data_IF_461875688960
#
_entry.id   IF_461875688960
#
_cell.length_a   1.000
_cell.length_b   1.000
_cell.length_c   1.000
_cell.angle_alpha   90.00
_cell.angle_beta   90.00
_cell.angle_gamma   90.00
#
_symmetry.space_group_name_H-M   'P 1'
#
loop_
_entity.id
_entity.type
_entity.pdbx_description
1 polymer ?
#
# COMPACT_ATOMS: atom_id res chain seq x y z
N UNK A 1 -1.89 -1.75 20.46
CA UNK A 1 -3.55 -1.35 20.54
C UNK A 1 -3.60 -2.27 19.00
N UNK A 2 -4.44 -2.88 18.12
CA UNK A 2 -5.07 -3.24 16.96
C UNK A 2 -5.06 -2.01 16.14
N UNK A 3 -4.25 -1.95 14.71
CA UNK A 3 -4.46 -0.85 13.63
C UNK A 3 -6.11 -1.46 13.30
N UNK A 4 -6.71 -0.40 13.10
CA UNK A 4 -8.14 -0.92 12.48
C UNK A 4 -8.33 0.05 11.52
N UNK A 5 -8.78 -0.51 10.05
CA UNK A 5 -8.81 0.47 8.88
C UNK A 5 -9.86 1.29 9.09
N UNK A 6 -9.58 2.44 8.33
CA UNK A 6 -10.80 3.56 8.53
C UNK A 6 -11.90 2.90 7.12
N UNK A 7 -12.84 3.90 6.86
CA UNK A 7 -13.52 4.14 5.73
C UNK A 7 -12.79 3.24 4.55
N UNK A 8 -13.31 1.92 3.74
CA UNK A 8 -12.93 1.52 2.79
C UNK A 8 -13.69 2.34 1.59
N UNK A 9 -13.17 2.92 0.39
CA UNK A 9 -13.83 3.18 -0.93
C UNK A 9 -13.39 1.73 -1.89
N UNK A 10 -14.99 1.80 -2.76
CA UNK A 10 -15.09 0.44 -3.63
C UNK A 10 -15.39 0.87 -4.95
N UNK A 11 -14.55 0.80 -5.94
CA UNK A 11 -15.28 0.77 -7.06
C UNK A 11 -14.91 -0.50 -7.50
N UNK A 12 -16.81 -0.30 -7.96
CA UNK A 12 -16.93 -2.21 -8.39
C UNK A 12 -16.70 -2.45 -9.99
N UNK A 13 -16.17 -3.60 -10.17
CA UNK A 13 -16.14 -3.85 -11.86
C UNK A 13 -17.82 -3.79 -12.14
N UNK A 14 -17.91 -3.63 -13.99
CA UNK A 14 -19.30 -3.24 -14.42
C UNK A 14 -20.04 -5.13 -14.36
N UNK A 15 -19.04 -5.74 -14.56
CA UNK A 15 -19.30 -7.60 -14.79
C UNK A 15 -19.85 -8.64 -13.68
N UNK A 16 -20.88 -8.84 -13.70
CA UNK A 16 -21.08 -9.83 -12.30
C UNK A 16 -19.77 -10.75 -11.95
N UNK A 17 -18.80 -11.01 -12.76
CA UNK A 17 -17.60 -11.41 -12.37
C UNK A 17 -16.19 -11.18 -12.56
N UNK A 18 -16.01 -10.79 -10.78
CA UNK A 18 -14.55 -10.05 -10.76
C UNK A 18 -13.84 -11.15 -11.23
N UNK A 19 -12.54 -10.62 -11.96
CA UNK A 19 -11.46 -11.15 -12.65
C UNK A 19 -9.90 -11.17 -11.66
N UNK A 20 -10.07 -9.72 -10.88
CA UNK A 20 -8.76 -9.23 -10.42
C UNK A 20 -9.12 -8.05 -9.54
N UNK A 21 -8.24 -7.76 -8.28
CA UNK A 21 -8.28 -6.36 -7.65
C UNK A 21 -7.33 -5.92 -7.47
N UNK A 22 -7.64 -4.32 -7.56
CA UNK A 22 -6.22 -3.43 -7.37
C UNK A 22 -6.62 -2.63 -6.00
N UNK A 23 -5.47 -2.83 -5.17
CA UNK A 23 -5.65 -2.28 -3.84
C UNK A 23 -4.72 -1.37 -3.87
N UNK A 24 -5.05 0.36 -3.58
CA UNK A 24 -4.41 1.83 -3.58
C UNK A 24 -4.31 2.26 -2.39
N UNK A 25 -3.22 1.85 -1.82
CA UNK A 25 -2.56 3.03 -0.76
C UNK A 25 -2.28 4.39 -0.44
N UNK A 26 -3.11 4.78 0.24
CA UNK A 26 -2.76 6.86 -0.10
C UNK A 26 -1.89 7.38 1.03
N UNK A 27 -1.20 8.45 0.54
CA UNK A 27 0.57 8.75 1.21
C UNK A 27 -0.28 9.18 2.69
N UNK A 28 0.86 9.94 3.25
CA UNK A 28 0.86 10.02 5.18
C UNK A 28 -0.26 11.74 5.10
N UNK A 29 -1.07 11.20 6.07
CA UNK A 29 -1.99 12.26 6.09
C UNK A 29 -3.32 12.23 5.19
N UNK A 30 -3.71 11.30 4.20
CA UNK A 30 -4.86 11.49 3.19
C UNK A 30 -5.61 10.32 3.45
N UNK A 31 -6.98 10.23 3.03
CA UNK A 31 -7.63 9.06 3.16
C UNK A 31 -7.82 8.38 2.23
N UNK A 32 -8.26 7.09 2.10
CA UNK A 32 -8.84 6.21 1.12
C UNK A 32 -10.06 6.90 -0.11
N UNK A 33 -11.09 8.20 0.73
CA UNK A 33 -11.57 8.92 -0.24
C UNK A 33 -10.81 10.22 -0.73
N UNK A 34 -9.65 10.60 -0.30
CA UNK A 34 -8.67 11.93 -0.98
C UNK A 34 -8.08 11.01 -1.99
N UNK A 35 -7.49 9.76 -2.02
CA UNK A 35 -6.62 9.52 -2.93
C UNK A 35 -7.92 9.07 -4.25
N UNK A 36 -8.61 8.74 -3.74
CA UNK A 36 -10.04 8.20 -5.14
C UNK A 36 -10.06 9.80 -5.59
N UNK A 37 -10.43 10.37 -5.11
CA UNK A 37 -10.70 11.86 -5.46
C UNK A 37 -9.62 12.75 -6.46
N UNK A 38 -8.09 12.35 -6.31
CA UNK A 38 -7.22 12.77 -6.62
C UNK A 38 -6.83 12.03 -8.03
N UNK A 39 -7.27 10.37 -7.88
CA UNK A 39 -7.11 9.26 -9.12
C UNK A 39 -8.06 10.31 -10.35
N UNK A 40 -9.54 10.63 -9.86
CA UNK A 40 -10.13 10.73 -10.27
C UNK A 40 -10.22 12.41 -10.90
N UNK A 41 -9.85 13.09 -10.38
CA UNK A 41 -9.30 14.66 -10.74
C UNK A 41 -8.13 14.35 -12.18
N UNK A 42 -7.09 13.71 -11.83
CA UNK A 42 -6.01 13.48 -12.76
C UNK A 42 -6.49 12.50 -13.98
N UNK A 43 -7.35 11.68 -14.00
CA UNK A 43 -7.91 10.61 -15.04
C UNK A 43 -9.21 10.80 -15.72
N UNK A 44 -10.22 11.44 -14.71
CA UNK A 44 -12.09 11.37 -14.67
C UNK A 44 -11.98 10.44 -14.28
N UNK A 45 -13.87 9.83 -14.15
CA UNK A 45 -14.28 8.89 -13.42
C UNK A 45 -13.79 7.48 -14.50
N UNK A 46 -13.17 6.44 -13.89
CA UNK A 46 -13.51 5.16 -14.25
C UNK A 46 -13.75 4.08 -13.13
N UNK A 47 -13.78 2.88 -14.50
CA UNK A 47 -14.54 1.54 -14.10
C UNK A 47 -13.91 0.79 -15.02
N UNK A 48 -13.78 -0.56 -14.53
CA UNK A 48 -13.53 -1.80 -15.57
C UNK A 48 -14.43 -2.92 -15.65
N UNK A 49 -14.56 -3.48 -17.17
CA UNK A 49 -15.17 -4.38 -17.19
C UNK A 49 -15.48 -5.66 -16.20
N UNK A 50 -13.94 -5.64 -15.46
CA UNK A 50 -13.69 -6.77 -14.60
C UNK A 50 -12.70 -6.64 -13.76
N UNK A 51 -12.18 -5.56 -13.27
CA UNK A 51 -10.97 -5.41 -12.13
C UNK A 51 -11.93 -4.05 -11.13
N UNK A 52 -12.02 -4.96 -9.71
CA UNK A 52 -12.53 -4.15 -8.77
C UNK A 52 -11.04 -3.40 -7.82
N UNK A 53 -11.68 -1.81 -7.70
CA UNK A 53 -10.43 -1.23 -6.84
C UNK A 53 -10.96 -0.92 -5.83
N UNK A 54 -9.68 -0.92 -5.02
CA UNK A 54 -10.23 -0.75 -3.28
C UNK A 54 -9.06 0.46 -2.99
N UNK A 55 -9.90 1.36 -2.27
CA UNK A 55 -8.69 2.61 -1.84
C UNK A 55 -9.30 2.42 -0.28
N UNK A 56 -8.79 1.71 0.69
CA UNK A 56 -8.63 1.55 2.31
C UNK A 56 -7.88 2.92 2.92
N UNK A 57 -8.63 3.30 4.29
CA UNK A 57 -8.36 4.77 4.81
C UNK A 57 -7.04 3.96 5.59
N UNK A 58 -6.39 4.52 6.04
CA UNK A 58 -5.03 4.15 6.76
C UNK A 58 -5.92 4.60 8.38
N UNK A 59 -5.37 3.59 9.39
CA UNK A 59 -6.03 3.93 10.54
C UNK A 59 -5.09 5.59 10.97
N UNK A 60 -6.13 6.07 12.23
CA UNK A 60 -6.33 7.16 12.58
C UNK A 60 -4.66 6.73 13.85
N UNK A 61 -3.46 7.48 13.76
CA UNK A 61 -3.00 7.44 14.84
C UNK A 61 -1.42 8.74 15.17
N UNK A 62 -0.58 8.91 16.17
CA UNK A 62 0.02 9.58 16.33
C UNK A 62 1.04 9.38 15.41
N UNK A 63 1.52 10.42 14.50
CA UNK A 63 2.42 10.45 13.16
C UNK A 63 3.87 11.00 14.20
N UNK A 64 5.22 10.71 14.23
CA UNK A 64 6.24 11.07 14.42
C UNK A 64 6.74 12.65 13.91
N UNK A 65 6.83 12.60 12.12
CA UNK A 65 7.24 13.55 11.46
C UNK A 65 6.26 14.77 12.00
N UNK A 66 4.87 14.18 12.54
CA UNK A 66 4.13 15.76 12.35
C UNK A 66 4.17 15.84 14.06
N UNK A 67 4.95 15.88 14.52
CA UNK A 67 5.20 15.82 16.49
C UNK A 67 3.99 15.21 17.08
N UNK A 68 3.93 13.92 16.72
CA UNK A 68 2.72 13.32 17.50
C UNK A 68 1.25 13.85 16.98
N UNK A 69 1.10 14.76 16.02
CA UNK A 69 -0.58 14.82 16.14
C UNK A 69 -0.92 13.40 15.30
N UNK A 70 -2.34 13.37 15.39
CA UNK A 70 -2.79 11.93 14.54
C UNK A 70 -3.42 12.31 13.09
N UNK A 71 -2.52 11.71 12.45
CA UNK A 71 -3.08 11.56 10.91
C UNK A 71 -3.49 9.90 10.92
N UNK A 72 -3.97 9.92 9.52
CA UNK A 72 -3.94 9.15 9.10
C UNK A 72 -2.89 8.32 8.36
N UNK A 73 -1.96 7.42 8.80
CA UNK A 73 -0.99 7.29 8.56
C UNK A 73 -0.91 5.88 8.89
N UNK A 74 -0.28 4.42 8.11
CA UNK A 74 0.21 3.18 7.55
C UNK A 74 0.58 2.47 8.75
N UNK A 75 1.78 3.01 9.12
CA UNK A 75 2.68 3.32 9.59
C UNK A 75 3.85 4.28 10.54
N UNK A 76 4.14 4.47 11.39
CA UNK A 76 5.17 5.77 11.77
C UNK A 76 6.61 5.60 11.08
N UNK A 77 7.07 6.69 11.30
CA UNK A 77 8.73 6.79 10.75
C UNK A 77 9.44 8.13 12.15
N UNK A 78 10.33 7.18 12.13
CA UNK A 78 11.46 8.10 12.81
C UNK A 78 11.35 9.69 11.89
N UNK A 79 11.97 9.41 10.40
CA UNK A 79 12.17 10.94 10.02
C UNK A 79 11.83 10.44 8.12
N UNK A 80 11.01 11.38 7.65
CA UNK A 80 11.27 11.01 5.95
C UNK A 80 12.34 11.43 5.01
N UNK A 81 13.69 9.97 5.62
CA UNK A 81 14.43 9.66 4.52
C UNK A 81 14.71 7.98 4.46
N UNK A 82 15.66 7.53 3.57
CA UNK A 82 15.68 6.00 3.69
C UNK A 82 16.93 6.02 4.55
N UNK A 83 17.62 7.07 5.09
CA UNK A 83 18.57 6.08 5.89
C UNK A 83 18.16 6.24 7.94
N UNK A 84 17.22 6.44 8.30
CA UNK A 84 16.82 6.01 9.57
C UNK A 84 16.52 4.30 9.33
N UNK A 85 15.88 3.93 10.56
CA UNK A 85 15.24 2.38 10.67
C UNK A 85 13.84 2.56 10.48
N UNK A 86 13.47 1.84 10.02
CA UNK A 86 11.91 1.66 9.63
C UNK A 86 11.22 1.62 11.57
N UNK A 87 10.20 1.81 11.69
CA UNK A 87 9.22 1.54 13.07
C UNK A 87 8.47 -0.07 12.54
N UNK A 88 9.37 -0.36 13.00
CA UNK A 88 8.82 -2.45 12.48
C UNK A 88 7.85 -2.75 13.68
N UNK A 89 7.61 -2.03 14.78
CA UNK A 89 6.29 -2.43 15.75
C UNK A 89 5.12 -2.00 14.93
N UNK A 90 4.99 -0.30 14.24
CA UNK A 90 4.28 0.02 13.50
C UNK A 90 3.92 -0.72 12.16
N UNK A 91 4.48 -0.97 11.64
CA UNK A 91 4.55 -2.18 10.64
C UNK A 91 4.07 -3.17 10.74
N UNK A 92 4.44 -3.86 11.63
CA UNK A 92 4.22 -4.96 12.27
C UNK A 92 2.20 -5.14 12.49
N UNK A 93 2.14 -4.06 13.28
CA UNK A 93 0.70 -3.55 13.82
C UNK A 93 -0.52 -3.75 12.39
N UNK A 94 0.06 -2.87 11.51
CA UNK A 94 -1.09 -2.94 10.04
C UNK A 94 -1.04 -3.99 9.25
N UNK A 95 0.38 -4.91 9.52
CA UNK A 95 0.36 -6.14 8.27
C UNK A 95 -1.03 -6.94 8.60
N UNK A 96 -1.46 -7.52 9.79
CA UNK A 96 -2.65 -8.36 9.97
C UNK A 96 -4.07 -7.73 9.40
N UNK A 97 -4.32 -6.13 9.55
CA UNK A 97 -5.41 -5.78 8.57
C UNK A 97 -5.27 -5.64 6.99
N UNK A 98 -4.41 -5.34 6.84
CA UNK A 98 -3.77 -5.55 5.13
C UNK A 98 -3.68 -7.22 4.83
N UNK A 99 -3.80 -8.24 5.37
CA UNK A 99 -3.81 -9.63 5.31
C UNK A 99 -5.32 -10.35 5.38
N UNK A 100 -5.76 -9.33 6.28
CA UNK A 100 -7.27 -9.34 6.35
C UNK A 100 -8.20 -8.98 5.18
N UNK A 101 -7.94 -7.60 4.40
CA UNK A 101 -8.23 -7.18 3.35
C UNK A 101 -8.05 -7.99 2.36
N UNK A 102 -6.94 -8.84 2.04
CA UNK A 102 -6.71 -9.33 0.95
C UNK A 102 -7.26 -10.66 1.74
N UNK A 103 -7.48 -11.26 2.50
CA UNK A 103 -7.96 -12.62 2.23
C UNK A 103 -8.97 -12.18 2.50
N UNK A 104 -10.08 -11.37 2.39
CA UNK A 104 -11.23 -10.68 2.37
C UNK A 104 -11.58 -11.12 0.59
N UNK A 105 -10.87 -10.77 -0.07
CA UNK A 105 -10.80 -11.08 -1.28
C UNK A 105 -10.51 -12.43 -2.26
N UNK A 106 -9.55 -13.01 -1.62
CA UNK A 106 -9.93 -14.59 -1.66
C UNK A 106 -10.36 -14.79 -1.34
N UNK A 107 -11.41 -14.81 -0.70
CA UNK A 107 -12.59 -15.59 0.31
C UNK A 107 -14.02 -14.60 -0.87
N UNK A 108 -13.97 -13.89 -1.38
CA UNK A 108 -14.79 -13.04 -2.65
C UNK A 108 -14.55 -13.87 -4.11
N UNK A 109 -13.38 -14.89 -3.89
CA UNK A 109 -13.34 -15.62 -4.79
C UNK A 109 -12.09 -14.84 -5.92
N UNK A 110 -11.65 -14.23 -6.02
CA UNK A 110 -10.17 -13.50 -6.35
C UNK A 110 -9.03 -14.13 -5.97
N UNK A 111 -8.57 -14.65 -7.07
CA UNK A 111 -7.02 -15.43 -6.84
C UNK A 111 -5.90 -14.70 -5.94
N UNK A 112 -4.99 -14.76 -5.66
CA UNK A 112 -3.62 -13.77 -4.83
C UNK A 112 -2.98 -13.55 -6.40
N UNK A 113 -2.93 -14.19 -7.21
CA UNK A 113 -1.66 -13.93 -7.98
C UNK A 113 -3.07 -13.02 -9.25
N UNK A 114 -4.14 -12.28 -8.67
CA UNK A 114 -4.99 -11.71 -9.35
C UNK A 114 -4.98 -10.67 -8.79
N UNK A 115 -4.46 -9.79 -7.73
CA UNK A 115 -4.83 -8.75 -6.67
C UNK A 115 -3.20 -8.19 -6.68
N UNK A 116 -3.28 -6.75 -6.96
CA UNK A 116 -2.00 -6.35 -7.52
C UNK A 116 -2.09 -5.19 -6.17
N UNK A 117 -1.01 -4.71 -5.57
CA UNK A 117 -1.52 -4.11 -4.57
C UNK A 117 -0.10 -2.73 -4.95
N UNK A 118 -0.99 -1.10 -4.76
CA UNK A 118 0.39 -0.66 -4.96
C UNK A 118 -0.31 1.15 -4.25
N UNK A 119 0.43 1.91 -4.50
CA UNK A 119 0.03 3.32 -3.43
C UNK A 119 1.23 4.44 -3.90
N UNK A 120 0.91 5.72 -3.28
CA UNK A 120 1.45 6.67 -3.14
C UNK A 120 2.63 7.02 -2.12
N UNK A 121 3.29 7.54 -1.74
CA UNK A 121 4.38 7.94 -0.67
C UNK A 121 4.39 6.79 0.26
N UNK A 122 4.39 7.18 1.41
CA UNK A 122 4.12 6.21 2.55
C UNK A 122 3.04 4.55 1.85
N UNK A 123 2.03 5.15 1.43
CA UNK A 123 1.34 3.62 0.37
C UNK A 123 2.06 3.00 -0.19
N UNK A 124 2.60 3.50 -1.12
CA UNK A 124 3.95 2.58 -1.88
C UNK A 124 4.51 1.83 -1.25
N UNK A 125 5.37 2.53 -0.05
CA UNK A 125 5.93 1.91 0.93
C UNK A 125 5.22 0.64 1.57
N UNK A 126 3.91 0.72 1.75
CA UNK A 126 3.36 -0.45 2.09
C UNK A 126 3.11 -1.20 1.72
N UNK A 127 3.14 -1.25 0.01
CA UNK A 127 2.68 -2.07 -1.03
C UNK A 127 3.89 -3.30 -0.97
N UNK A 128 4.98 -2.14 -0.92
CA UNK A 128 6.20 -3.29 -1.09
C UNK A 128 6.47 -4.22 0.15
N UNK A 129 6.24 -3.41 1.02
CA UNK A 129 6.14 -3.93 2.03
C UNK A 129 5.12 -5.51 2.44
N UNK A 130 3.87 -5.06 1.47
CA UNK A 130 2.97 -6.27 1.99
C UNK A 130 3.05 -7.53 0.91
N UNK A 131 3.66 -7.00 -0.19
CA UNK A 131 4.28 -8.18 -1.30
C UNK A 131 5.19 -9.00 -1.43
N UNK A 132 6.26 -8.34 -0.50
CA UNK A 132 7.77 -9.13 0.03
C UNK A 132 8.07 -9.57 1.28
N UNK A 133 6.87 -9.01 1.61
CA UNK A 133 7.40 -9.59 3.00
C UNK A 133 6.10 -10.56 3.77
N UNK A 134 4.79 -9.55 4.31
CA UNK A 134 3.53 -10.25 4.61
C UNK A 134 2.76 -10.78 3.47
N UNK A 135 2.42 -10.79 2.21
CA UNK A 135 1.68 -11.87 1.39
C UNK A 135 2.41 -12.07 -0.05
N UNK A 136 3.56 -12.64 -0.01
CA UNK A 136 3.92 -13.29 -1.37
C UNK A 136 3.26 -13.84 -2.47
N UNK A 137 3.14 -13.62 -3.56
CA UNK A 137 2.78 -14.25 -4.91
C UNK A 137 1.59 -13.76 -5.39
N UNK A 138 1.48 -12.21 -4.58
CA UNK A 138 1.09 -11.32 -5.66
C UNK A 138 0.49 -10.83 -6.94
N UNK A 139 -0.16 -10.71 -7.84
CA UNK A 139 0.12 -10.39 -9.18
C UNK A 139 0.89 -9.08 -9.10
N UNK A 140 1.27 -8.19 -9.01
CA UNK A 140 2.51 -7.26 -9.03
C UNK A 140 2.01 -6.20 -7.99
N UNK A 141 3.27 -5.08 -8.28
CA UNK A 141 3.45 -4.01 -6.94
C UNK A 141 3.22 -2.77 -7.88
N UNK A 142 2.94 -1.66 -7.42
CA UNK A 142 3.11 -0.22 -8.54
C UNK A 142 3.25 0.49 -6.91
N UNK A 143 4.46 1.48 -6.80
CA UNK A 143 4.81 2.23 -6.15
C UNK A 143 5.49 3.87 -6.60
N UNK A 144 4.65 5.01 -6.21
CA UNK A 144 4.61 6.21 -6.57
C UNK A 144 5.22 7.09 -5.97
N UNK A 145 6.37 7.54 -6.11
CA UNK A 145 6.83 8.81 -4.99
C UNK A 145 7.18 8.11 -3.86
N UNK A 146 7.99 6.96 -3.80
CA UNK A 146 8.14 6.01 -2.59
C UNK A 146 9.37 5.48 -2.32
N UNK A 147 9.58 4.78 -0.86
CA UNK A 147 11.14 4.41 -1.31
C UNK A 147 10.80 3.36 0.16
N UNK A 148 12.01 2.38 0.17
CA UNK A 148 12.26 1.52 1.34
C UNK A 148 13.34 2.62 1.90
N UNK A 149 13.67 1.72 3.73
CA UNK A 149 14.92 2.54 4.09
C UNK A 149 15.92 1.14 3.95
N UNK A 150 17.16 1.58 3.85
CA UNK A 150 18.00 1.30 3.74
C UNK A 150 18.58 0.01 4.17
N UNK A 151 18.27 -0.70 5.40
CA UNK A 151 18.25 -1.45 6.19
C UNK A 151 16.69 -2.50 5.92
N UNK A 152 16.17 -1.85 5.50
CA UNK A 152 14.64 -2.32 5.66
C UNK A 152 14.29 -3.94 6.04
N UNK A 153 13.38 -4.48 6.18
CA UNK A 153 13.09 -5.70 6.94
C UNK A 153 12.62 -6.62 5.06
N UNK A 154 12.08 -5.96 4.17
CA UNK A 154 11.73 -5.97 3.00
C UNK A 154 12.97 -7.22 2.52
N UNK A 155 14.22 -6.59 2.37
CA UNK A 155 15.57 -6.75 1.77
C UNK A 155 16.04 -7.58 2.19
N UNK A 156 15.46 -8.14 3.76
CA UNK A 156 15.86 -9.64 4.49
C UNK A 156 14.93 -10.86 3.99
N UNK A 157 13.85 -10.33 4.11
CA UNK A 157 12.69 -10.79 3.52
C UNK A 157 13.08 -11.69 2.35
N UNK A 158 13.48 -10.71 1.55
CA UNK A 158 13.94 -11.25 0.17
C UNK A 158 15.44 -12.19 -0.26
N UNK A 159 16.03 -12.11 1.20
CA UNK A 159 16.90 -13.11 0.91
C UNK A 159 17.22 -14.71 1.66
N UNK A 160 15.83 -14.73 1.75
CA UNK A 160 14.75 -16.24 2.29
C UNK A 160 14.45 -16.70 0.65
N UNK A 161 15.04 -18.06 0.06
CA UNK A 161 14.85 -18.25 -0.99
C UNK A 161 13.14 -19.15 -1.22
N UNK A 162 12.66 -19.58 0.14
CA UNK A 162 11.35 -20.20 0.20
C UNK A 162 10.50 -19.12 0.32
N UNK A 163 10.30 -17.48 -0.15
CA UNK A 163 9.37 -16.61 0.11
C UNK A 163 8.48 -16.31 -1.07
N UNK A 164 8.07 -17.64 -1.95
CA UNK A 164 6.88 -17.40 -2.67
C UNK A 164 7.50 -17.11 -4.67
N UNK A 165 6.73 -17.02 -5.36
CA UNK A 165 6.74 -16.96 -6.80
C UNK A 165 6.93 -15.17 -6.83
N UNK A 166 8.41 -15.09 -8.00
CA UNK A 166 8.81 -13.25 -8.72
C UNK A 166 7.54 -12.92 -8.80
N UNK A 167 7.22 -11.85 -7.79
CA UNK A 167 6.17 -10.79 -7.86
C UNK A 167 6.77 -9.36 -8.46
N UNK A 168 6.91 -9.33 -9.72
CA UNK A 168 7.06 -8.22 -10.47
C UNK A 168 6.45 -6.68 -10.19
N UNK A 169 7.29 -5.82 -10.05
CA UNK A 169 6.80 -4.63 -9.60
C UNK A 169 7.20 -3.53 -10.86
N UNK A 170 6.27 -2.43 -10.67
CA UNK A 170 6.52 -1.11 -11.37
C UNK A 170 6.91 0.27 -10.33
N UNK A 171 8.24 1.27 -10.27
CA UNK A 171 7.97 2.59 -9.86
C UNK A 171 8.23 3.54 -10.54
N UNK A 172 7.69 4.31 -10.46
CA UNK A 172 8.00 6.12 -10.81
C UNK A 172 8.45 6.83 -9.54
N UNK A 173 8.71 7.87 -9.90
CA UNK A 173 9.34 8.95 -9.20
C UNK A 173 9.26 10.06 -9.85
N UNK A 174 9.16 11.48 -9.18
CA UNK A 174 9.20 12.81 -9.93
C UNK A 174 10.78 13.00 -9.50
N UNK A 175 11.26 13.55 -10.78
CA UNK A 175 12.86 13.97 -10.83
C UNK A 175 13.26 15.54 -9.91
N UNK A 176 11.71 15.92 -9.92
CA UNK A 176 11.69 17.07 -8.90
C UNK A 176 11.35 17.11 -7.61
N UNK A 177 10.68 15.86 -6.98
CA UNK A 177 10.64 15.79 -6.02
C UNK A 177 11.41 15.91 -4.35
N UNK A 178 11.01 16.92 -3.63
CA UNK A 178 11.58 17.69 -2.91
C UNK A 178 11.69 17.24 -1.11
N UNK A 179 10.29 16.23 -1.10
CA UNK A 179 9.84 15.47 -0.10
C UNK A 179 10.59 14.30 -0.15
N UNK A 180 10.32 13.63 -0.92
CA UNK A 180 11.05 12.05 -1.10
C UNK A 180 12.02 12.36 -2.58
N UNK A 181 13.50 12.57 -2.35
CA UNK A 181 14.27 12.59 -3.37
C UNK A 181 14.22 11.71 -3.79
N UNK A 182 14.03 11.82 -5.65
CA UNK A 182 14.94 10.67 -6.31
C UNK A 182 16.22 10.40 -5.86
N UNK A 183 16.62 9.25 -6.33
CA UNK A 183 18.00 8.62 -6.26
C UNK A 183 18.85 8.35 -7.06
#
# INVERSE_FOLDING_TARGET
MSATLGPLKIIKQKNAINTGTVIFFHGSGDTGSGILDWVKFLIGDFTSPHLKFLFPTAPLRPYTPLNGEMSHVWFDRYDITPTVPEHEETLASIDDEIKNLIAGELANGTPLNKIVVGGFSMGGALALHTAYRSVPGLAGVFALSSFLNDDSIVYKALQDPSEGPDTPFIMFHGDHDTLVPSA
#
